data_IF_516875606707
#
_entry.id   IF_516875606707
#
_cell.length_a   1.000
_cell.length_b   1.000
_cell.length_c   1.000
_cell.angle_alpha   90.00
_cell.angle_beta   90.00
_cell.angle_gamma   90.00
#
_symmetry.space_group_name_H-M   'P 1'
#
loop_
_entity.id
_entity.type
_entity.pdbx_description
1 polymer ?
#
# COMPACT_ATOMS: atom_id res chain seq x y z
N UNK A 1 17.61 0.84 -15.79
CA UNK A 1 16.65 1.27 -15.06
C UNK A 1 15.23 0.85 -15.01
N UNK A 2 14.12 0.27 -14.63
CA UNK A 2 12.86 -0.45 -14.90
C UNK A 2 11.91 0.86 -15.49
N UNK A 3 11.63 0.58 -16.59
CA UNK A 3 10.62 2.52 -17.44
C UNK A 3 9.54 1.59 -16.96
N UNK A 4 8.76 0.78 -16.00
CA UNK A 4 7.60 0.90 -15.80
C UNK A 4 6.85 1.92 -14.42
N UNK A 5 6.60 2.98 -14.57
CA UNK A 5 5.95 3.49 -13.36
C UNK A 5 5.50 2.79 -12.11
N UNK A 6 5.73 2.58 -11.07
CA UNK A 6 5.34 1.80 -9.67
C UNK A 6 3.90 2.04 -10.06
N UNK A 7 3.69 3.38 -10.18
CA UNK A 7 1.67 4.24 -9.87
C UNK A 7 1.55 4.67 -11.72
N UNK A 8 0.86 3.80 -12.48
CA UNK A 8 0.97 4.65 -13.76
C UNK A 8 0.04 5.68 -13.51
N UNK A 9 0.20 6.72 -14.72
CA UNK A 9 0.11 8.15 -13.87
C UNK A 9 -1.71 8.08 -14.64
N UNK A 10 -1.98 6.81 -15.60
CA UNK A 10 -3.18 6.90 -16.42
C UNK A 10 -4.00 5.68 -16.42
N UNK A 11 -3.52 5.37 -14.56
CA UNK A 11 -4.28 3.73 -14.77
C UNK A 11 -5.84 3.76 -13.86
N UNK A 12 -6.12 5.16 -13.83
CA UNK A 12 -7.42 5.07 -13.34
C UNK A 12 -8.29 5.87 -13.88
N UNK A 13 -7.90 6.19 -15.26
CA UNK A 13 -8.17 7.74 -16.15
C UNK A 13 -9.66 6.47 -17.03
N UNK A 14 -10.43 6.60 -16.42
CA UNK A 14 -11.62 6.11 -16.87
C UNK A 14 -12.62 7.51 -16.31
N UNK A 15 -13.58 7.60 -17.54
CA UNK A 15 -14.78 8.64 -17.39
C UNK A 15 -14.14 10.22 -17.38
N UNK A 16 -15.07 11.29 -17.87
CA UNK A 16 -14.27 12.73 -17.54
C UNK A 16 -14.41 12.73 -15.68
N UNK A 17 -13.15 13.72 -15.73
CA UNK A 17 -13.16 13.72 -14.17
C UNK A 17 -14.13 14.90 -14.00
N UNK A 18 -14.92 14.59 -12.87
CA UNK A 18 -15.39 16.23 -12.55
C UNK A 18 -14.82 16.09 -11.44
N UNK A 19 -13.79 16.44 -11.35
CA UNK A 19 -13.11 16.72 -10.19
C UNK A 19 -12.85 18.17 -10.01
N UNK A 20 -13.31 18.51 -8.62
CA UNK A 20 -12.98 20.47 -8.10
C UNK A 20 -11.59 20.28 -8.18
N UNK A 21 -11.10 21.59 -8.39
CA UNK A 21 -9.78 22.08 -8.37
C UNK A 21 -8.86 21.93 -7.30
N UNK A 22 -9.87 21.85 -6.08
CA UNK A 22 -9.05 21.08 -4.71
C UNK A 22 -8.46 19.56 -4.89
N UNK A 23 -9.78 18.87 -5.23
CA UNK A 23 -9.38 17.45 -5.78
C UNK A 23 -8.57 17.40 -6.61
N UNK A 24 -8.54 17.70 -7.36
CA UNK A 24 -7.21 17.89 -8.77
C UNK A 24 -5.94 18.36 -8.05
N UNK A 25 -5.67 18.93 -7.06
CA UNK A 25 -4.68 19.53 -6.32
C UNK A 25 -3.86 18.34 -5.38
N UNK A 26 -4.76 17.91 -4.59
CA UNK A 26 -5.14 16.80 -3.96
C UNK A 26 -4.38 15.82 -4.28
N UNK A 27 -4.66 15.16 -5.48
CA UNK A 27 -4.20 14.18 -6.42
C UNK A 27 -2.92 14.62 -6.86
N UNK A 28 -2.21 15.50 -7.33
CA UNK A 28 -1.59 15.72 -7.30
C UNK A 28 -0.65 15.92 -6.74
N UNK A 29 -0.62 16.37 -5.61
CA UNK A 29 0.39 16.56 -4.36
C UNK A 29 0.69 14.78 -4.17
N UNK A 30 -0.35 14.11 -4.16
CA UNK A 30 -0.32 12.26 -3.46
C UNK A 30 0.59 11.94 -4.95
N UNK A 31 0.28 12.22 -5.75
CA UNK A 31 1.53 11.44 -7.40
C UNK A 31 2.33 12.00 -7.08
N UNK A 32 2.51 13.33 -6.69
CA UNK A 32 4.45 14.11 -6.37
C UNK A 32 5.02 13.21 -5.00
N UNK A 33 3.93 13.06 -4.40
CA UNK A 33 4.53 12.16 -3.06
C UNK A 33 5.33 11.16 -3.77
N UNK A 34 4.08 9.94 -4.43
CA UNK A 34 4.71 8.76 -4.68
C UNK A 34 5.87 8.97 -5.28
N UNK A 35 6.00 9.56 -6.51
CA UNK A 35 7.24 9.75 -7.39
C UNK A 35 8.66 9.81 -6.34
N UNK A 36 8.16 10.77 -5.35
CA UNK A 36 9.52 11.17 -4.55
C UNK A 36 9.50 9.85 -3.85
N UNK A 37 8.85 8.93 -3.46
CA UNK A 37 9.13 7.95 -2.55
C UNK A 37 9.56 6.60 -3.66
N UNK A 38 8.87 6.36 -4.55
CA UNK A 38 8.88 5.13 -5.48
C UNK A 38 9.90 5.51 -6.40
N UNK A 39 10.01 6.84 -7.04
CA UNK A 39 10.67 6.83 -8.16
C UNK A 39 11.98 7.73 -8.24
N UNK A 40 11.97 8.95 -6.98
CA UNK A 40 12.89 9.11 -7.33
C UNK A 40 14.10 9.27 -5.75
N UNK A 41 13.15 7.97 -4.94
CA UNK A 41 13.37 7.51 -3.79
C UNK A 41 14.02 8.60 -2.86
N UNK A 42 14.08 9.43 -3.15
CA UNK A 42 14.20 10.73 -2.30
C UNK A 42 13.50 11.21 -1.17
N UNK A 43 13.42 11.12 0.12
CA UNK A 43 13.01 11.25 1.62
C UNK A 43 12.74 12.37 1.76
N UNK A 44 13.41 13.81 1.33
CA UNK A 44 13.72 15.20 1.83
C UNK A 44 12.20 15.86 0.90
N UNK A 45 11.98 15.42 -0.35
CA UNK A 45 11.11 15.42 -1.36
C UNK A 45 9.77 14.65 -0.69
N UNK A 46 9.38 13.88 -0.66
CA UNK A 46 8.53 13.40 0.01
C UNK A 46 7.98 14.11 1.53
N UNK A 47 8.61 14.22 1.84
CA UNK A 47 8.45 14.95 3.57
C UNK A 47 8.25 16.67 3.15
N UNK A 48 8.98 17.40 2.25
CA UNK A 48 8.47 18.68 1.61
C UNK A 48 7.26 18.57 1.24
N UNK A 49 6.26 17.53 0.62
CA UNK A 49 4.76 17.88 0.71
C UNK A 49 3.54 17.32 1.59
N UNK A 50 4.52 17.15 2.68
CA UNK A 50 3.60 17.38 4.09
C UNK A 50 3.70 18.17 4.73
N UNK A 51 2.77 18.70 5.88
CA UNK A 51 2.92 19.65 6.76
C UNK A 51 3.81 19.64 7.47
N UNK A 52 4.25 20.68 8.46
CA UNK A 52 5.09 20.68 10.13
C UNK A 52 4.47 19.36 10.80
N UNK A 53 3.79 18.82 11.01
CA UNK A 53 4.10 18.13 12.10
C UNK A 53 2.77 16.80 11.48
N UNK A 54 3.43 15.72 10.28
CA UNK A 54 2.54 15.15 10.02
C UNK A 54 2.53 13.74 10.69
N UNK A 55 2.45 12.58 10.67
CA UNK A 55 2.43 11.29 10.58
C UNK A 55 1.92 10.34 9.89
N UNK A 56 2.61 8.72 9.49
CA UNK A 56 2.51 8.20 8.91
C UNK A 56 2.83 6.46 9.59
N UNK A 57 1.49 6.05 9.62
CA UNK A 57 1.35 4.86 10.28
C UNK A 57 1.31 3.70 9.37
N UNK A 58 2.13 2.45 9.14
CA UNK A 58 1.75 1.29 8.79
C UNK A 58 0.87 0.09 9.77
N UNK A 59 -0.25 0.20 9.48
CA UNK A 59 -0.86 -0.18 10.58
C UNK A 59 -0.88 -1.53 11.19
N UNK A 60 -0.69 -2.32 10.50
CA UNK A 60 -0.73 -3.46 10.29
C UNK A 60 0.88 -4.13 12.01
N UNK A 61 1.79 -2.99 11.76
CA UNK A 61 3.00 -3.72 12.37
C UNK A 61 3.11 -2.69 12.67
N UNK A 62 2.44 -1.33 12.82
CA UNK A 62 2.94 -0.11 13.47
C UNK A 62 4.21 0.72 13.15
N UNK A 63 4.49 0.44 11.98
CA UNK A 63 5.96 1.48 11.81
C UNK A 63 5.35 2.33 11.21
N UNK A 64 6.32 3.90 11.15
CA UNK A 64 6.09 5.11 10.54
C UNK A 64 7.19 5.69 11.66
N UNK A 65 6.16 7.28 11.58
CA UNK A 65 6.70 8.13 12.86
C UNK A 65 5.80 9.21 12.14
N UNK A 66 6.19 10.33 13.44
CA UNK A 66 4.90 11.59 13.55
C UNK A 66 6.14 12.59 13.67
N UNK A 67 6.04 14.10 13.40
CA UNK A 67 6.86 15.02 13.39
C UNK A 67 7.98 14.52 11.44
N UNK A 68 8.42 15.98 10.72
CA UNK A 68 8.82 15.42 10.11
C UNK A 68 10.76 14.99 10.07
N UNK A 69 11.06 14.93 11.56
CA UNK A 69 12.30 14.84 11.81
C UNK A 69 12.36 13.29 11.92
N UNK A 70 11.15 12.77 12.46
CA UNK A 70 11.05 11.61 12.61
C UNK A 70 10.86 10.71 11.53
N UNK A 71 9.84 11.05 10.80
CA UNK A 71 9.46 10.78 9.80
C UNK A 71 10.69 10.58 8.06
N UNK A 72 11.48 11.43 8.25
CA UNK A 72 12.81 11.71 7.76
C UNK A 72 13.52 10.41 8.28
N UNK A 73 14.19 10.35 9.13
CA UNK A 73 14.59 9.46 9.56
C UNK A 73 14.15 7.87 8.94
N UNK A 74 12.56 7.79 8.89
CA UNK A 74 12.24 6.50 8.91
C UNK A 74 12.29 6.22 7.69
N UNK A 75 12.29 7.21 6.48
CA UNK A 75 12.14 7.12 5.10
C UNK A 75 13.23 7.02 4.63
N UNK A 76 14.37 7.48 5.25
CA UNK A 76 15.83 7.37 4.43
C UNK A 76 16.42 5.69 5.03
N UNK A 77 16.00 5.30 6.46
CA UNK A 77 16.72 4.30 6.99
C UNK A 77 15.68 2.65 6.91
N UNK A 78 14.14 2.75 6.83
CA UNK A 78 13.36 1.94 7.43
C UNK A 78 12.06 1.60 6.11
N UNK A 79 12.22 2.51 5.36
CA UNK A 79 11.28 2.44 4.77
C UNK A 79 11.63 2.49 3.34
N UNK A 80 12.33 3.74 2.26
CA UNK A 80 12.36 3.88 0.73
C UNK A 80 13.88 2.98 0.10
N UNK A 81 14.94 3.16 1.28
CA UNK A 81 15.95 1.92 1.44
C UNK A 81 15.56 0.79 1.40
N UNK A 82 14.40 0.25 2.00
CA UNK A 82 14.34 -1.07 2.19
C UNK A 82 13.10 -1.15 1.33
N UNK A 83 12.99 -0.55 -0.04
CA UNK A 83 11.86 -1.28 -1.04
C UNK A 83 12.40 -2.05 -2.09
N UNK A 84 12.12 -3.44 -2.14
CA UNK A 84 12.36 -4.20 -3.08
C UNK A 84 12.37 -3.94 -4.72
N UNK A 85 13.82 -3.94 -4.79
CA UNK A 85 13.82 -3.74 -6.94
C UNK A 85 13.00 -4.02 -7.53
N UNK A 86 11.64 -4.84 -7.34
CA UNK A 86 10.86 -5.26 -8.58
C UNK A 86 9.35 -5.05 -7.71
N UNK A 87 8.85 -4.46 -6.91
CA UNK A 87 8.01 -3.42 -6.14
C UNK A 87 7.39 -3.00 -7.43
N UNK A 88 5.65 -3.47 -7.20
CA UNK A 88 4.52 -3.01 -8.06
C UNK A 88 3.76 -2.80 -7.80
N UNK A 89 2.98 -1.61 -8.15
CA UNK A 89 1.52 -1.18 -7.83
C UNK A 89 0.78 -1.38 -8.51
N UNK A 90 0.04 -2.02 -8.79
CA UNK A 90 -1.55 -2.21 -9.22
C UNK A 90 -2.17 -1.60 -8.77
N UNK A 91 -2.79 -0.34 -9.42
CA UNK A 91 -4.07 0.85 -9.04
C UNK A 91 -5.57 -0.29 -9.11
N UNK A 92 -6.47 -0.44 -8.26
CA UNK A 92 -7.68 -0.66 -7.83
C UNK A 92 -8.93 0.44 -7.75
N UNK A 93 -8.56 1.10 -7.03
CA UNK A 93 -9.49 2.01 -7.00
C UNK A 93 -8.89 3.43 -6.55
N UNK A 94 -9.68 4.59 -6.64
CA UNK A 94 -8.90 5.94 -6.03
C UNK A 94 -10.27 6.84 -5.57
N UNK A 95 -10.27 7.49 -4.21
CA UNK A 95 -12.12 7.94 -3.83
C UNK A 95 -11.16 9.41 -3.36
N UNK A 96 -11.66 10.49 -3.87
CA UNK A 96 -10.95 11.78 -3.07
C UNK A 96 -12.33 12.52 -2.77
N UNK A 97 -11.94 12.51 -1.41
CA UNK A 97 -13.27 13.44 -0.21
C UNK A 97 -13.37 14.87 -1.05
N UNK A 98 -13.19 15.65 0.39
CA UNK A 98 -12.99 17.07 0.72
C UNK A 98 -11.56 17.21 1.37
N UNK A 99 -10.77 16.49 1.95
CA UNK A 99 -9.84 17.34 2.61
C UNK A 99 -8.96 15.28 2.99
N UNK A 100 -9.63 14.63 2.13
CA UNK A 100 -9.26 13.10 2.27
C UNK A 100 -9.22 12.61 0.77
N UNK A 101 -7.48 11.60 0.43
CA UNK A 101 -7.69 10.68 -1.06
C UNK A 101 -7.64 9.55 0.05
N UNK A 102 -8.10 8.17 -0.70
CA UNK A 102 -8.45 6.73 -0.38
C UNK A 102 -8.09 5.93 -1.81
N UNK A 103 -6.90 5.75 -1.69
CA UNK A 103 -5.86 4.73 -2.39
C UNK A 103 -6.40 3.50 -2.16
N UNK A 104 -6.23 2.58 -2.81
CA UNK A 104 -6.71 1.17 -2.85
C UNK A 104 -5.92 0.45 -4.30
N UNK A 105 -4.91 -0.10 -3.80
CA UNK A 105 -4.26 -0.92 -5.00
C UNK A 105 -3.63 -2.33 -4.35
N UNK A 106 -3.16 -3.09 -5.52
CA UNK A 106 -2.24 -3.87 -4.79
C UNK A 106 -1.13 -4.14 -4.97
N UNK A 107 -0.22 -4.19 -4.33
CA UNK A 107 1.20 -4.59 -4.04
C UNK A 107 1.18 -5.64 -4.78
N UNK A 108 2.78 -5.89 -5.61
CA UNK A 108 3.48 -7.01 -5.91
C UNK A 108 4.77 -6.99 -5.54
N UNK A 109 5.57 -8.03 -4.91
CA UNK A 109 6.89 -7.63 -4.92
C UNK A 109 7.52 -9.01 -4.36
N UNK A 110 9.30 -9.08 -4.36
CA UNK A 110 9.85 -10.51 -3.69
C UNK A 110 10.34 -9.73 -2.46
N UNK A 111 10.23 -10.40 -1.75
CA UNK A 111 11.50 -10.33 -0.23
C UNK A 111 12.73 -10.74 -0.13
N UNK A 112 13.22 -9.87 -1.06
CA UNK A 112 14.57 -10.04 -1.12
C UNK A 112 15.63 -9.33 -0.77
N UNK A 113 15.04 -8.65 0.28
CA UNK A 113 16.14 -7.26 1.33
C UNK A 113 15.09 -6.96 2.69
N UNK A 114 15.86 -7.14 3.65
CA UNK A 114 14.93 -6.60 5.16
C UNK A 114 14.08 -5.18 4.53
N UNK A 115 12.54 -5.82 5.02
CA UNK A 115 11.51 -4.78 5.04
C UNK A 115 11.15 -4.18 6.38
N UNK A 116 12.20 -3.62 7.35
CA UNK A 116 11.27 -3.14 8.72
C UNK A 116 10.44 -2.47 8.34
N UNK A 117 9.96 -1.78 7.21
CA UNK A 117 8.78 -1.14 7.64
C UNK A 117 7.43 -1.99 7.07
N UNK A 118 7.34 -3.17 7.01
CA UNK A 118 6.60 -4.49 6.28
C UNK A 118 6.57 -5.55 7.21
N UNK A 119 8.02 -5.64 6.86
CA UNK A 119 7.90 -7.34 8.39
C UNK A 119 8.97 -7.02 9.00
N UNK A 120 9.11 -6.04 9.92
CA UNK A 120 10.31 -6.06 11.66
C UNK A 120 10.18 -7.23 11.96
N UNK A 121 11.98 -7.54 11.60
CA UNK A 121 12.74 -8.44 12.49
C UNK A 121 12.70 -9.90 11.39
N UNK A 122 11.71 -9.73 10.09
CA UNK A 122 11.64 -11.25 9.47
C UNK A 122 12.84 -11.06 8.70
N UNK A 123 14.05 -12.09 8.26
CA UNK A 123 14.76 -11.81 7.28
C UNK A 123 14.43 -11.98 6.05
N UNK A 124 15.00 -11.50 4.74
CA UNK A 124 14.72 -11.89 3.34
C UNK A 124 14.45 -13.13 2.75
N UNK A 125 13.13 -13.43 2.83
CA UNK A 125 12.48 -14.97 2.41
C UNK A 125 12.62 -15.36 1.10
N UNK A 126 12.69 -14.76 0.29
CA UNK A 126 12.99 -14.93 -1.64
C UNK A 126 12.24 -15.33 -2.08
N UNK A 127 10.54 -15.34 -1.10
CA UNK A 127 9.32 -15.45 -1.49
C UNK A 127 8.24 -14.30 -2.61
N UNK A 128 7.65 -14.62 -3.02
CA UNK A 128 6.90 -13.63 -3.41
C UNK A 128 5.35 -13.25 -3.07
N UNK A 129 5.11 -11.65 -2.93
CA UNK A 129 4.02 -11.38 -2.09
C UNK A 129 3.35 -10.68 -2.72
N UNK A 130 2.28 -11.00 -3.01
CA UNK A 130 0.68 -10.38 -3.91
C UNK A 130 -0.26 -9.44 -2.23
N UNK A 131 -0.07 -8.69 -2.18
CA UNK A 131 -1.16 -8.12 -0.76
C UNK A 131 -1.82 -6.75 -1.29
N UNK A 132 -3.09 -6.77 -1.00
CA UNK A 132 -4.38 -5.43 -1.36
C UNK A 132 -3.90 -4.84 -0.07
N UNK A 133 -3.83 -3.35 -0.51
CA UNK A 133 -3.26 -2.21 0.40
C UNK A 133 -4.54 -1.30 0.28
N UNK A 134 -4.88 -0.24 1.09
CA UNK A 134 -5.56 0.62 1.34
C UNK A 134 -4.68 1.46 2.44
N UNK A 135 -4.50 2.95 1.07
CA UNK A 135 -3.83 4.21 2.16
C UNK A 135 -5.03 5.07 2.26
N UNK A 136 -5.40 5.61 3.33
CA UNK A 136 -6.20 6.60 4.14
C UNK A 136 -5.15 7.99 4.12
N UNK A 137 -5.36 9.00 2.84
CA UNK A 137 -4.31 10.52 3.03
C UNK A 137 -5.45 11.35 3.34
N UNK A 138 -4.56 11.99 4.21
CA UNK A 138 -5.01 13.49 5.19
C UNK A 138 -4.48 14.36 4.54
N UNK A 139 -5.15 15.63 3.90
CA UNK A 139 -4.79 17.18 3.29
C UNK A 139 -5.65 17.88 4.64
N UNK A 140 -4.05 19.06 4.97
CA UNK A 140 -4.41 19.98 5.30
C UNK A 140 -3.83 21.07 4.94
N UNK A 141 -4.17 22.42 4.27
CA UNK A 141 -3.89 23.50 4.00
C UNK A 141 -2.93 22.95 2.85
N UNK A 142 -3.53 22.10 1.80
CA UNK A 142 -2.83 22.06 0.58
C UNK A 142 -1.59 21.25 0.74
N UNK A 143 -1.02 20.53 2.26
CA UNK A 143 0.03 19.43 2.04
C UNK A 143 -0.74 18.28 2.84
N UNK A 144 -0.24 17.59 3.03
CA UNK A 144 -0.44 16.06 3.32
C UNK A 144 -0.34 16.14 4.79
N UNK A 145 -1.35 16.02 5.98
CA UNK A 145 -1.53 15.67 7.12
C UNK A 145 -1.31 14.25 7.82
N UNK A 146 -2.05 13.44 7.08
CA UNK A 146 -1.62 11.99 7.96
C UNK A 146 -1.72 11.23 6.80
N UNK A 147 -0.60 9.80 6.78
CA UNK A 147 -1.08 8.49 5.95
C UNK A 147 -1.45 7.44 6.83
N UNK A 148 -2.35 6.64 7.05
CA UNK A 148 -2.32 5.22 7.11
C UNK A 148 -2.83 4.67 6.20
N UNK A 149 -1.78 3.47 6.56
CA UNK A 149 -1.57 2.13 5.48
C UNK A 149 -2.05 1.02 6.10
N UNK A 150 -3.28 0.18 5.34
CA UNK A 150 -4.06 -0.88 5.77
C UNK A 150 -3.38 -2.03 4.77
N UNK A 151 -3.05 -3.39 5.75
CA UNK A 151 -3.22 -4.48 4.82
C UNK A 151 -3.25 -5.38 5.53
N UNK A 152 -4.07 -7.10 5.09
CA UNK A 152 -3.73 -8.28 6.04
C UNK A 152 -2.27 -8.88 5.77
N UNK A 153 -1.61 -8.53 7.43
CA UNK A 153 -0.70 -9.06 7.45
C UNK A 153 -0.97 -10.72 7.86
N UNK A 154 -1.56 -11.51 8.46
CA UNK A 154 -1.64 -12.64 8.35
C UNK A 154 -1.84 -13.07 7.03
N UNK A 155 -2.21 -12.81 5.63
CA UNK A 155 -2.25 -13.02 4.57
C UNK A 155 -0.64 -13.22 4.20
N UNK A 156 0.23 -11.88 4.33
CA UNK A 156 1.27 -11.80 3.98
C UNK A 156 1.73 -12.82 4.99
N UNK A 157 1.76 -13.23 6.18
CA UNK A 157 2.93 -14.31 6.85
C UNK A 157 2.66 -15.61 6.49
N UNK A 158 0.92 -15.64 5.67
CA UNK A 158 1.13 -17.28 5.12
C UNK A 158 1.79 -17.29 3.34
N UNK A 159 2.01 -16.22 2.74
CA UNK A 159 2.59 -16.38 1.97
C UNK A 159 4.15 -16.51 1.96
N UNK A 160 4.78 -16.06 3.08
CA UNK A 160 5.77 -16.13 3.63
C UNK A 160 6.07 -17.75 4.28
N UNK A 161 5.20 -18.15 4.62
CA UNK A 161 5.59 -19.87 4.96
C UNK A 161 5.71 -19.56 6.30
N UNK A 162 5.54 -18.33 7.08
CA UNK A 162 5.71 -18.04 8.78
C UNK A 162 4.30 -18.18 9.20
N UNK A 163 3.23 -18.33 8.56
CA UNK A 163 1.73 -18.64 9.01
C UNK A 163 1.33 -20.25 8.65
N UNK A 164 0.72 -21.09 9.36
CA UNK A 164 0.30 -22.12 9.13
C UNK A 164 -1.81 -21.55 8.69
N UNK A 165 -2.10 -22.08 7.06
CA UNK A 165 -3.28 -21.68 6.88
C UNK A 165 -4.04 -22.51 7.27
N UNK A 166 -4.02 -23.97 7.83
CA UNK A 166 -5.01 -25.30 7.48
C UNK A 166 -6.34 -24.49 8.44
N UNK A 167 -5.60 -24.25 9.19
CA UNK A 167 -6.53 -24.34 11.13
C UNK A 167 -7.19 -22.65 11.04
N UNK A 168 -6.92 -22.10 10.17
CA UNK A 168 -6.77 -20.62 10.43
C UNK A 168 -7.79 -19.98 9.11
N UNK A 169 -8.84 -18.89 9.32
CA UNK A 169 -9.69 -18.06 8.19
C UNK A 169 -8.39 -17.08 7.36
N UNK A 170 -7.61 -17.55 7.49
CA UNK A 170 -6.61 -16.73 6.18
C UNK A 170 -6.65 -17.70 4.54
N UNK A 171 -7.20 -16.74 3.62
CA UNK A 171 -7.00 -17.07 2.79
C UNK A 171 -5.74 -16.30 1.58
N UNK A 172 -4.50 -16.18 2.45
CA UNK A 172 -2.92 -15.71 1.58
C UNK A 172 -3.62 -14.66 0.71
N UNK A 173 -2.64 -15.48 -0.32
CA UNK A 173 -2.60 -14.55 -1.82
C UNK A 173 -4.05 -14.41 -2.94
N UNK A 174 -4.59 -15.51 -2.43
CA UNK A 174 -5.91 -15.13 -3.16
C UNK A 174 -7.08 -13.95 -2.81
N UNK A 175 -6.94 -13.22 -1.20
CA UNK A 175 -6.98 -12.10 -1.46
C UNK A 175 -7.10 -11.04 -1.91
N UNK A 176 -5.71 -11.01 -2.25
CA UNK A 176 -5.11 -9.60 -3.65
C UNK A 176 -5.73 -10.21 -4.83
N UNK A 177 -5.88 -10.79 -4.99
CA UNK A 177 -6.00 -11.77 -6.55
C UNK A 177 -7.51 -11.26 -6.34
N UNK A 178 -8.50 -11.72 -6.18
CA UNK A 178 -10.06 -11.31 -5.58
C UNK A 178 -10.22 -9.72 -5.81
N UNK A 179 -9.82 -8.71 -5.28
CA UNK A 179 -9.64 -7.66 -5.55
C UNK A 179 -9.27 -7.10 -6.99
N UNK A 180 -8.62 -7.92 -7.52
CA UNK A 180 -7.81 -7.53 -8.85
C UNK A 180 -9.36 -8.58 -9.84
N UNK A 181 -9.78 -9.39 -9.31
CA UNK A 181 -10.55 -10.29 -10.49
C UNK A 181 -12.15 -10.77 -9.58
N UNK A 182 -12.70 -10.08 -9.99
CA UNK A 182 -14.47 -10.51 -8.84
C UNK A 182 -14.95 -11.34 -9.59
N UNK A 183 -14.55 -12.38 -10.61
CA UNK A 183 -15.10 -13.42 -11.10
C UNK A 183 -13.92 -14.52 -10.73
N UNK A 184 -12.98 -14.48 -9.76
CA UNK A 184 -12.61 -15.41 -8.77
C UNK A 184 -13.50 -15.86 -7.78
N UNK A 185 -13.08 -17.51 -7.32
CA UNK A 185 -14.28 -18.20 -6.52
C UNK A 185 -14.06 -17.38 -5.07
N UNK A 186 -15.72 -16.86 -4.44
CA UNK A 186 -15.85 -16.78 -2.92
C UNK A 186 -15.99 -18.01 -2.33
N UNK A 187 -15.70 -17.89 -0.68
CA UNK A 187 -16.57 -18.88 0.08
C UNK A 187 -15.68 -19.87 0.31
N UNK A 188 -14.38 -19.93 -0.63
CA UNK A 188 -13.27 -21.28 -0.53
C UNK A 188 -13.48 -21.59 1.31
N UNK A 189 -13.17 -20.96 1.91
CA UNK A 189 -12.80 -21.13 3.08
C UNK A 189 -14.03 -21.40 4.22
N UNK A 190 -15.12 -20.86 3.83
CA UNK A 190 -16.63 -21.79 4.33
C UNK A 190 -16.66 -22.85 3.81
N UNK A 191 -16.57 -22.93 2.29
CA UNK A 191 -16.90 -24.42 1.90
C UNK A 191 -15.89 -25.38 2.66
N UNK A 192 -15.06 -24.85 3.20
CA UNK A 192 -14.29 -26.21 4.22
C UNK A 192 -15.30 -26.87 5.43
N UNK A 193 -15.80 -25.94 5.72
CA UNK A 193 -16.79 -26.30 7.00
C UNK A 193 -18.39 -26.49 7.02
N UNK A 194 -18.69 -25.62 5.56
CA UNK A 194 -20.28 -25.42 5.45
C UNK A 194 -20.22 -26.62 4.46
N UNK A 195 -21.74 -26.85 4.89
CA UNK A 195 -22.23 -28.67 3.50
C UNK A 195 -23.59 -27.47 3.21
N UNK A 196 -23.20 -26.79 1.91
CA UNK A 196 -24.40 -25.45 1.36
C UNK A 196 -23.82 -25.46 -0.05
N UNK A 197 -24.62 -26.05 -1.14
CA UNK A 197 -25.11 -26.15 -2.38
C UNK A 197 -24.79 -24.88 -3.37
N UNK A 198 -25.73 -24.06 -2.57
CA UNK A 198 -25.46 -22.24 -3.15
C UNK A 198 -24.15 -21.60 -2.78
N UNK A 199 -23.22 -22.17 -1.97
CA UNK A 199 -21.86 -21.42 -1.54
C UNK A 199 -20.77 -21.52 -2.86
#
# INVERSE_FOLDING_TARGET
>A
MPKNSVYPPDALKGAESHLSREQEAMEKLWEEHLASEFRARNAEAAINTMVERPSVNHVPVMTGGVGRKQLTHYYLKYFISQMPPDTQIVPVSRTIGHDRLVDEFVMKLTHTLQMDWFLPGVPPTNKPIEVALVTVIQFQHGKMASERIYWDQASVLVQLGLLDPEKLPVAGVATARKVLDDELPSNELMKRILKDEDL
#
